data_IF_005358441460
#
_entry.id   IF_005358441460
#
_cell.length_a   1.000
_cell.length_b   1.000
_cell.length_c   1.000
_cell.angle_alpha   90.00
_cell.angle_beta   90.00
_cell.angle_gamma   90.00
#
_symmetry.space_group_name_H-M   'P 1'
#
loop_
_entity.id
_entity.type
_entity.pdbx_description
1 polymer ?
#
# COMPACT_ATOMS: atom_id res chain seq x y z
N UNK A 1 28.49 21.52 -3.99
CA UNK A 1 28.37 20.83 -5.02
C UNK A 1 26.68 20.81 -4.88
N UNK A 2 25.86 21.50 -6.00
CA UNK A 2 24.76 20.92 -6.18
C UNK A 2 24.55 19.31 -6.27
N UNK A 3 23.74 19.34 -5.02
CA UNK A 3 22.81 17.75 -4.99
C UNK A 3 22.23 17.63 -6.11
N UNK A 4 21.86 16.28 -6.36
CA UNK A 4 21.49 15.71 -7.39
C UNK A 4 19.98 15.80 -6.98
N UNK A 5 18.66 16.86 -7.68
CA UNK A 5 17.38 16.62 -6.78
C UNK A 5 16.89 15.29 -6.86
N UNK A 6 17.41 14.18 -7.51
CA UNK A 6 16.87 12.76 -7.24
C UNK A 6 17.70 12.33 -6.19
N UNK A 7 19.01 12.69 -5.61
CA UNK A 7 19.39 12.33 -4.31
C UNK A 7 18.35 12.99 -3.26
N UNK A 8 18.26 13.99 -3.22
CA UNK A 8 17.17 14.96 -2.17
C UNK A 8 15.86 14.24 -2.00
N UNK A 9 15.50 13.84 -3.17
CA UNK A 9 13.86 13.03 -3.08
C UNK A 9 14.57 11.58 -2.53
N UNK A 10 15.43 11.05 -2.89
CA UNK A 10 15.85 9.72 -1.82
C UNK A 10 15.78 9.99 -0.41
N UNK A 11 16.54 11.37 -0.11
CA UNK A 11 16.63 11.77 1.31
C UNK A 11 15.14 11.68 1.81
N UNK A 12 14.63 12.90 1.83
CA UNK A 12 13.33 12.87 2.44
C UNK A 12 12.32 11.47 2.11
N UNK A 13 11.95 10.56 1.29
CA UNK A 13 11.51 9.60 1.26
C UNK A 13 12.01 8.89 2.81
N UNK A 14 13.42 8.79 2.32
CA UNK A 14 14.41 7.55 3.32
C UNK A 14 13.70 8.08 4.74
N UNK A 15 13.94 9.81 4.85
CA UNK A 15 13.11 10.73 5.95
C UNK A 15 12.24 10.43 6.71
N UNK A 16 10.90 10.54 5.98
CA UNK A 16 9.83 9.65 6.30
C UNK A 16 9.75 8.67 6.53
N UNK A 17 10.30 7.73 5.71
CA UNK A 17 9.83 6.18 5.92
C UNK A 17 10.29 6.10 7.20
N UNK A 18 11.79 6.67 7.79
CA UNK A 18 12.67 6.15 9.27
C UNK A 18 11.46 7.13 10.04
N UNK A 19 11.10 7.90 10.49
CA UNK A 19 10.18 9.23 11.23
C UNK A 19 8.63 7.95 11.13
N UNK A 20 8.14 7.70 9.77
CA UNK A 20 6.80 7.14 10.19
C UNK A 20 6.76 5.60 9.61
N UNK A 21 7.14 4.88 10.13
CA UNK A 21 7.08 3.48 8.95
C UNK A 21 6.23 2.90 9.45
N UNK A 22 5.05 3.19 9.76
CA UNK A 22 3.83 2.63 10.13
C UNK A 22 2.36 3.21 9.30
N UNK A 23 2.18 4.82 9.53
CA UNK A 23 1.51 5.54 9.01
C UNK A 23 1.98 7.02 8.83
N UNK A 24 2.05 6.81 7.63
CA UNK A 24 3.05 8.50 7.22
C UNK A 24 1.80 9.32 5.93
N UNK A 25 2.53 11.01 5.52
CA UNK A 25 1.42 11.01 4.99
C UNK A 25 2.01 10.81 3.18
N UNK A 26 0.85 10.37 2.61
CA UNK A 26 1.35 10.31 1.06
C UNK A 26 1.47 11.39 0.16
N UNK A 27 2.87 11.02 -0.80
CA UNK A 27 3.16 12.29 -1.66
C UNK A 27 2.63 11.57 -2.88
N UNK A 28 1.78 11.97 -3.39
CA UNK A 28 1.15 12.17 -4.86
C UNK A 28 1.62 12.87 -6.07
N UNK A 29 2.04 12.36 -6.70
CA UNK A 29 2.48 12.89 -8.41
C UNK A 29 1.53 14.57 -8.52
N UNK A 30 1.87 15.17 -9.35
CA UNK A 30 1.28 16.49 -9.76
C UNK A 30 -0.06 15.79 -10.62
N UNK A 31 -1.19 16.85 -9.78
CA UNK A 31 -2.69 16.91 -10.96
C UNK A 31 -3.35 15.37 -10.53
N UNK A 32 -2.92 15.06 -9.15
CA UNK A 32 -3.60 13.81 -8.72
C UNK A 32 -4.15 13.91 -7.15
N UNK A 33 -5.73 14.10 -6.74
CA UNK A 33 -5.89 14.27 -5.85
C UNK A 33 -5.58 12.72 -4.86
N UNK A 34 -6.06 12.52 -3.76
CA UNK A 34 -6.00 11.39 -2.73
C UNK A 34 -7.13 10.59 -2.53
N UNK A 35 -6.95 9.33 -2.23
CA UNK A 35 -8.03 8.63 -1.93
C UNK A 35 -7.88 7.83 -3.13
N UNK A 36 -8.60 7.14 -4.44
CA UNK A 36 -8.72 6.07 -5.39
C UNK A 36 -8.48 7.48 -7.01
N UNK A 37 -7.80 9.11 -6.41
CA UNK A 37 -7.89 9.30 -8.06
C UNK A 37 -6.77 9.20 -8.63
N UNK A 38 -5.90 8.95 -7.98
CA UNK A 38 -4.72 9.01 -8.90
C UNK A 38 -4.86 7.73 -9.92
N UNK A 39 -5.64 6.43 -9.59
CA UNK A 39 -5.81 4.78 -10.25
C UNK A 39 -7.18 5.57 -11.30
N UNK A 40 -8.07 6.44 -10.70
CA UNK A 40 -8.92 6.55 -11.31
C UNK A 40 -8.61 7.47 -12.37
N UNK A 41 -7.91 8.60 -12.34
CA UNK A 41 -7.52 9.26 -13.18
C UNK A 41 -6.59 8.67 -14.70
N UNK A 42 -6.44 7.04 -14.58
CA UNK A 42 -5.59 6.78 -15.92
C UNK A 42 -6.69 5.85 -16.66
N UNK A 43 -7.84 5.96 -16.40
CA UNK A 43 -8.96 5.60 -17.07
C UNK A 43 -9.46 6.09 -17.73
N UNK A 44 -9.74 5.67 -19.50
CA UNK A 44 -10.17 6.42 -20.14
C UNK A 44 -11.47 6.55 -20.85
N UNK A 45 -12.10 5.86 -20.02
CA UNK A 45 -13.68 5.42 -20.19
C UNK A 45 -14.56 5.68 -18.75
N UNK A 46 -15.34 5.75 -18.73
CA UNK A 46 -16.61 5.87 -18.12
C UNK A 46 -16.50 4.20 -17.60
N UNK A 47 -17.02 3.53 -18.42
CA UNK A 47 -17.00 1.99 -17.97
C UNK A 47 -15.79 1.46 -17.00
N UNK A 48 -14.91 1.66 -17.64
CA UNK A 48 -12.95 1.66 -17.01
C UNK A 48 -13.49 1.94 -15.61
N UNK A 49 -13.83 3.44 -15.32
CA UNK A 49 -14.00 4.16 -14.08
C UNK A 49 -15.20 3.15 -13.19
N UNK A 50 -16.33 2.70 -13.28
CA UNK A 50 -17.12 1.94 -12.77
C UNK A 50 -16.51 0.67 -12.21
N UNK A 51 -16.00 0.24 -13.28
CA UNK A 51 -15.10 -1.44 -13.09
C UNK A 51 -14.05 -1.13 -11.68
N UNK A 52 -13.86 -0.05 -11.87
CA UNK A 52 -12.41 0.11 -11.12
C UNK A 52 -13.31 0.04 -9.64
N UNK A 53 -14.25 1.19 -9.55
CA UNK A 53 -14.89 1.45 -8.62
C UNK A 53 -15.67 0.14 -8.03
N UNK A 54 -16.22 -0.83 -8.51
CA UNK A 54 -16.88 -2.15 -8.33
C UNK A 54 -15.91 -3.43 -7.65
N UNK A 55 -14.58 -2.75 -8.06
CA UNK A 55 -13.32 -3.33 -7.18
C UNK A 55 -13.10 -3.18 -5.70
N UNK A 56 -13.65 -1.99 -5.60
CA UNK A 56 -13.86 -1.32 -4.04
C UNK A 56 -14.80 -2.79 -3.25
N UNK A 57 -14.32 -3.23 -2.59
CA UNK A 57 -15.08 -3.95 -1.42
C UNK A 57 -16.18 -2.96 -0.31
N UNK A 58 -16.89 -2.41 0.05
CA UNK A 58 -17.39 -1.76 0.62
C UNK A 58 -17.40 -1.92 2.25
N UNK A 59 -16.21 -2.06 2.91
CA UNK A 59 -15.86 -2.15 4.10
C UNK A 59 -15.97 -1.01 5.14
N UNK A 60 -17.00 -0.78 5.60
CA UNK A 60 -17.91 -0.34 6.30
C UNK A 60 -16.75 0.97 7.42
N UNK A 61 -17.09 1.68 7.22
CA UNK A 61 -16.60 2.46 7.60
C UNK A 61 -15.00 2.86 7.34
N UNK A 62 -14.41 2.75 6.26
CA UNK A 62 -13.41 2.68 5.93
C UNK A 62 -13.16 3.24 4.38
N UNK A 63 -12.03 4.37 4.06
CA UNK A 63 -11.80 5.03 3.07
C UNK A 63 -10.42 4.72 2.08
N UNK A 64 -10.79 3.86 1.00
CA UNK A 64 -9.30 3.26 0.37
C UNK A 64 -8.48 4.78 -0.06
N UNK A 65 -6.98 4.43 0.56
CA UNK A 65 -6.17 4.94 0.24
C UNK A 65 -5.32 4.49 -0.79
N UNK A 66 -4.54 4.97 -1.82
CA UNK A 66 -3.63 4.99 -2.97
C UNK A 66 -2.51 5.07 -2.03
N UNK A 67 -1.34 4.02 -2.14
CA UNK A 67 0.00 3.66 -1.13
C UNK A 67 1.02 3.97 -2.13
N UNK A 68 1.83 4.85 -2.25
CA UNK A 68 2.69 4.63 -3.54
C UNK A 68 4.24 5.13 -2.94
N UNK A 69 5.51 5.27 -3.67
CA UNK A 69 6.74 6.13 -3.81
C UNK A 69 6.90 6.01 -5.05
N UNK A 70 7.70 7.49 -4.91
CA UNK A 70 8.69 7.61 -6.09
C UNK A 70 9.89 6.73 -6.23
N UNK A 71 10.13 5.97 -7.27
CA UNK A 71 11.14 4.97 -7.78
C UNK A 71 12.40 6.02 -8.52
N UNK A 72 13.18 6.14 -7.26
CA UNK A 72 14.21 7.16 -8.68
C UNK A 72 15.24 6.43 -9.40
N UNK A 73 14.93 5.33 -9.53
CA UNK A 73 16.14 4.38 -10.42
C UNK A 73 15.15 4.21 -12.12
N UNK A 74 13.96 3.88 -11.64
CA UNK A 74 13.04 3.83 -12.67
C UNK A 74 12.76 5.27 -13.33
N UNK A 75 12.65 6.16 -12.32
CA UNK A 75 11.58 7.40 -12.79
C UNK A 75 10.20 7.63 -12.90
N UNK A 76 9.62 6.55 -12.06
CA UNK A 76 8.54 6.24 -12.07
C UNK A 76 7.54 6.40 -10.67
N UNK A 77 6.73 6.92 -10.34
CA UNK A 77 5.51 6.79 -9.50
C UNK A 77 5.14 5.44 -9.41
N UNK A 78 5.82 4.40 -8.06
CA UNK A 78 5.53 3.01 -8.15
C UNK A 78 4.48 3.27 -7.00
N UNK A 79 3.09 2.69 -6.98
CA UNK A 79 1.78 2.23 -6.37
C UNK A 79 2.23 1.21 -6.29
N UNK A 80 2.09 0.77 -4.88
CA UNK A 80 2.42 -0.75 -4.12
C UNK A 80 1.02 -0.88 -3.77
N UNK A 81 -0.11 -0.38 -3.60
CA UNK A 81 -1.49 -1.08 -2.89
C UNK A 81 -2.34 0.12 -2.96
N UNK A 82 -3.78 -0.23 -2.61
CA UNK A 82 -4.76 -0.19 -1.85
C UNK A 82 -4.84 -0.37 -0.58
N UNK A 83 -5.18 0.93 0.55
CA UNK A 83 -5.31 0.29 1.40
C UNK A 83 -6.71 1.01 2.34
N UNK A 84 -7.24 0.28 2.56
CA UNK A 84 -8.50 0.88 3.45
C UNK A 84 -7.94 1.54 4.94
N UNK A 85 -8.27 2.67 4.89
CA UNK A 85 -8.06 3.41 6.19
C UNK A 85 -9.18 3.82 6.76
N UNK A 86 -9.27 3.61 8.61
CA UNK A 86 -10.16 4.66 9.22
C UNK A 86 -10.08 6.14 8.62
N UNK A 87 -11.04 6.67 8.73
CA UNK A 87 -11.07 8.29 8.79
C UNK A 87 -9.81 9.03 9.43
N UNK A 88 -9.69 9.02 10.52
CA UNK A 88 -8.42 9.31 11.46
C UNK A 88 -7.27 8.78 10.83
N UNK A 89 -6.63 7.96 10.48
CA UNK A 89 -5.87 7.27 9.70
C UNK A 89 -5.41 8.21 8.30
N UNK A 90 -6.43 7.79 7.75
CA UNK A 90 -6.86 8.57 6.01
C UNK A 90 -6.39 10.02 5.86
N UNK A 91 -6.79 10.86 7.05
CA UNK A 91 -6.33 12.33 7.67
C UNK A 91 -4.74 12.46 7.50
N UNK A 92 -4.00 11.42 7.89
CA UNK A 92 -2.73 11.31 7.93
C UNK A 92 -2.31 11.53 6.84
N UNK A 93 -2.74 10.63 6.12
CA UNK A 93 -2.23 10.21 4.27
C UNK A 93 -2.13 12.06 3.29
N UNK A 94 -3.72 12.07 3.99
CA UNK A 94 -4.05 13.53 2.99
C UNK A 94 -3.51 14.96 3.44
N UNK A 95 -2.67 14.84 3.21
CA UNK A 95 -1.39 15.98 3.68
C UNK A 95 -2.27 17.74 3.70
N UNK A 96 -3.21 17.97 2.38
CA UNK A 96 -3.99 19.34 2.97
C UNK A 96 -5.39 18.82 3.22
N UNK A 97 -5.93 17.66 3.86
CA UNK A 97 -7.20 17.73 4.78
C UNK A 97 -6.61 17.46 6.34
N UNK A 98 -5.33 16.98 6.40
CA UNK A 98 -4.38 17.73 7.42
C UNK A 98 -4.42 19.08 7.86
N UNK A 99 -4.06 19.54 7.54
CA UNK A 99 -3.64 21.13 7.33
C UNK A 99 -4.98 21.71 7.39
N UNK A 100 -5.98 20.97 6.75
CA UNK A 100 -7.32 21.75 6.97
C UNK A 100 -7.97 21.58 8.44
N UNK A 101 -7.39 20.68 8.80
CA UNK A 101 -8.32 19.96 10.13
C UNK A 101 -7.51 20.75 11.55
N UNK A 102 -6.37 21.47 11.40
CA UNK A 102 -5.63 22.13 12.03
C UNK A 102 -5.72 23.56 12.02
N UNK A 103 -6.73 23.87 10.66
CA UNK A 103 -7.32 24.93 10.58
C UNK A 103 -8.45 25.30 11.54
N UNK A 104 -9.42 24.20 11.37
CA UNK A 104 -10.59 24.01 11.56
C UNK A 104 -11.01 23.56 13.14
N UNK A 105 -9.95 22.90 13.76
CA UNK A 105 -10.55 21.83 14.63
C UNK A 105 -8.61 21.70 15.55
N UNK A 106 -8.20 22.34 15.90
CA UNK A 106 -7.07 22.40 16.24
C UNK A 106 -6.52 20.78 17.26
N UNK A 107 -8.13 21.08 18.18
CA UNK A 107 -7.99 20.11 19.43
C UNK A 107 -8.63 18.41 18.31
N UNK A 108 -8.68 18.19 17.39
CA UNK A 108 -8.97 16.94 17.12
C UNK A 108 -7.47 16.97 15.84
N UNK A 109 -6.87 17.73 15.45
CA UNK A 109 -6.09 17.51 14.76
C UNK A 109 -4.45 17.31 16.10
N UNK A 110 -4.64 17.68 16.82
CA UNK A 110 -3.66 17.50 17.94
C UNK A 110 -3.65 15.94 18.43
N UNK A 111 -4.93 15.10 18.50
CA UNK A 111 -5.05 13.90 18.83
C UNK A 111 -4.83 13.48 17.50
N UNK A 112 -5.09 13.83 16.13
CA UNK A 112 -4.14 13.01 14.80
C UNK A 112 -3.03 13.21 14.97
N UNK A 113 -2.16 13.74 15.14
CA UNK A 113 -0.43 14.01 15.43
C UNK A 113 -0.60 13.06 16.55
N UNK A 114 -1.29 12.79 17.66
CA UNK A 114 -0.81 12.49 18.77
C UNK A 114 -0.94 10.71 18.66
N UNK A 115 -1.90 9.93 17.76
CA UNK A 115 -2.03 9.07 17.22
C UNK A 115 -1.35 8.36 16.32
N UNK A 116 -1.09 9.49 15.11
CA UNK A 116 -0.06 9.46 14.16
C UNK A 116 1.72 9.03 15.05
N UNK A 117 1.69 9.64 16.12
CA UNK A 117 3.01 9.06 16.83
C UNK A 117 3.31 8.02 17.53
N UNK A 118 1.92 7.47 18.13
CA UNK A 118 1.69 6.01 18.72
C UNK A 118 1.59 5.01 17.56
N UNK A 119 1.08 5.10 16.61
CA UNK A 119 1.21 4.20 15.94
C UNK A 119 2.58 4.29 15.09
N UNK A 120 3.52 5.22 14.55
CA UNK A 120 4.65 4.93 14.71
C UNK A 120 5.65 4.68 15.64
N UNK A 121 5.32 3.96 17.18
CA UNK A 121 6.32 4.31 18.08
C UNK A 121 7.01 5.17 18.55
N UNK A 122 6.30 6.33 18.74
CA UNK A 122 7.00 7.44 18.90
C UNK A 122 6.18 7.74 20.21
N UNK A 123 6.60 8.85 21.05
CA UNK A 123 5.59 9.29 22.28
C UNK A 123 4.65 10.12 21.95
N UNK A 124 3.57 10.40 22.26
CA UNK A 124 2.72 11.19 21.80
C UNK A 124 2.58 12.72 21.96
N UNK A 125 3.53 13.21 22.83
CA UNK A 125 4.00 14.26 23.69
C UNK A 125 5.13 15.11 22.18
N UNK A 126 5.59 13.74 21.67
CA UNK A 126 7.16 14.57 20.68
C UNK A 126 5.99 15.36 19.58
N UNK A 127 5.93 16.57 19.60
CA UNK A 127 5.07 17.07 18.36
C UNK A 127 6.27 17.64 17.57
N UNK A 128 7.31 17.48 18.41
CA UNK A 128 8.85 18.13 17.42
C UNK A 128 9.14 17.12 15.89
N UNK A 129 9.23 15.59 16.80
CA UNK A 129 9.17 14.62 15.61
C UNK A 129 8.33 14.65 14.36
N UNK A 130 7.12 14.45 14.76
CA UNK A 130 5.64 15.06 13.86
C UNK A 130 6.08 15.94 13.23
N UNK A 131 6.52 17.41 13.42
CA UNK A 131 6.71 18.43 12.39
C UNK A 131 7.75 18.19 11.43
N UNK A 132 9.06 17.59 12.00
CA UNK A 132 10.18 16.79 11.31
C UNK A 132 9.38 16.10 10.30
N UNK A 133 8.66 14.96 10.08
CA UNK A 133 8.00 14.59 9.11
C UNK A 133 7.08 14.95 8.78
N UNK A 134 6.29 15.73 8.87
CA UNK A 134 5.24 16.38 8.30
C UNK A 134 5.77 17.40 6.77
N UNK A 135 6.86 18.14 7.65
CA UNK A 135 7.69 19.01 7.01
C UNK A 135 8.91 18.14 5.51
N UNK A 136 9.02 17.30 5.85
CA UNK A 136 9.74 16.17 5.36
C UNK A 136 8.91 15.96 3.71
N UNK A 137 7.35 15.10 4.09
CA UNK A 137 6.94 15.04 3.56
C UNK A 137 6.07 16.10 2.66
N UNK A 138 6.02 17.30 3.61
CA UNK A 138 5.81 18.69 2.25
C UNK A 138 6.85 18.96 1.43
N UNK A 139 8.38 18.96 1.86
CA UNK A 139 9.17 18.95 1.05
C UNK A 139 9.56 17.94 -0.23
N UNK A 140 9.32 16.75 -0.13
CA UNK A 140 8.76 15.82 -1.09
C UNK A 140 7.78 16.03 -1.73
N UNK A 141 6.51 16.60 -1.32
CA UNK A 141 5.67 16.55 -2.75
C UNK A 141 6.24 17.93 -3.23
N UNK A 142 6.66 19.01 -2.65
CA UNK A 142 7.27 20.36 -3.65
C UNK A 142 8.21 20.07 -4.46
N UNK A 143 8.91 18.84 -4.27
CA UNK A 143 10.07 18.55 -5.52
C UNK A 143 9.46 17.37 -6.29
N UNK A 144 8.25 16.74 -5.99
CA UNK A 144 7.73 15.74 -6.70
C UNK A 144 6.82 16.22 -7.51
N UNK A 145 5.87 17.54 -7.05
CA UNK A 145 5.10 18.25 -8.61
C UNK A 145 6.05 18.71 -9.11
N UNK A 146 7.07 19.38 -8.78
CA UNK A 146 8.04 20.46 -9.75
C UNK A 146 8.54 19.05 -11.17
N UNK A 147 8.58 17.79 -10.83
CA UNK A 147 8.92 17.06 -12.13
C UNK A 147 7.80 16.94 -12.86
N UNK A 148 7.92 16.80 -14.40
CA UNK A 148 6.91 16.67 -15.20
C UNK A 148 6.22 15.04 -14.97
N UNK A 149 4.88 14.83 -15.32
CA UNK A 149 3.77 14.12 -15.03
C UNK A 149 4.59 12.80 -15.13
N UNK A 150 5.00 11.64 -14.23
CA UNK A 150 5.65 10.88 -13.97
C UNK A 150 4.89 9.70 -14.41
N UNK A 151 4.81 8.60 -15.19
CA UNK A 151 4.65 7.27 -15.26
C UNK A 151 4.24 6.46 -14.27
N UNK A 152 3.27 6.14 -13.82
CA UNK A 152 2.95 5.19 -13.16
C UNK A 152 3.08 3.92 -13.38
N UNK A 153 3.49 2.76 -12.44
CA UNK A 153 4.41 1.52 -12.60
C UNK A 153 3.42 0.82 -11.27
N UNK A 154 2.86 -0.51 -11.55
CA UNK A 154 2.00 -0.91 -10.58
C UNK A 154 2.76 -2.62 -10.99
N UNK A 155 3.31 -3.43 -9.67
CA UNK A 155 4.19 -4.15 -9.58
C UNK A 155 5.16 -4.19 -10.15
N UNK A 156 5.91 -2.89 -10.36
CA UNK A 156 7.58 -2.40 -10.95
C UNK A 156 7.60 -2.48 -12.46
N UNK A 157 6.34 -2.69 -12.93
CA UNK A 157 5.97 -2.21 -14.38
C UNK A 157 5.36 -0.61 -14.71
N UNK A 158 5.10 -0.61 -15.56
CA UNK A 158 4.93 0.64 -16.54
C UNK A 158 3.35 -0.20 -17.07
N UNK A 159 2.06 1.06 -16.50
CA UNK A 159 1.04 0.85 -16.98
C UNK A 159 0.90 1.98 -17.86
N UNK A 160 0.15 1.10 -19.02
CA UNK A 160 -0.49 2.38 -20.17
C UNK A 160 -2.11 1.61 -20.10
N UNK A 161 -3.17 2.53 -19.88
CA UNK A 161 -4.06 2.42 -20.26
C UNK A 161 -4.85 3.18 -21.86
N UNK A 162 -5.37 2.11 -21.96
CA UNK A 162 -5.75 2.44 -23.52
C UNK A 162 -7.55 1.91 -23.15
N UNK A 163 -7.90 2.76 -24.56
CA UNK A 163 -10.03 2.57 -24.24
C UNK A 163 -9.86 0.79 -24.11
N UNK A 164 -9.42 0.00 -24.72
CA UNK A 164 -9.79 -1.42 -24.50
C UNK A 164 -9.03 -2.45 -22.92
N UNK A 165 -8.44 -1.63 -22.49
CA UNK A 165 -7.86 -2.31 -21.36
C UNK A 165 -8.33 -2.74 -20.15
N UNK A 166 -8.07 -3.77 -19.94
CA UNK A 166 -8.90 -4.52 -18.71
C UNK A 166 -8.43 -3.72 -17.64
N UNK A 167 -8.78 -3.00 -17.03
CA UNK A 167 -8.37 -2.50 -15.98
C UNK A 167 -8.74 -3.19 -14.61
N UNK A 168 -9.87 -4.04 -14.21
CA UNK A 168 -9.59 -5.16 -13.23
C UNK A 168 -8.50 -6.26 -13.21
N UNK A 169 -7.82 -6.51 -14.42
CA UNK A 169 -6.66 -7.08 -14.35
C UNK A 169 -5.40 -6.58 -14.04
N UNK A 170 -5.66 -4.66 -14.88
CA UNK A 170 -4.47 -4.15 -14.46
C UNK A 170 -4.28 -3.86 -13.15
N UNK A 171 -5.30 -3.22 -12.54
CA UNK A 171 -5.35 -3.08 -11.27
C UNK A 171 -5.41 -4.24 -9.82
N UNK A 172 -5.97 -4.94 -10.02
CA UNK A 172 -5.51 -6.27 -9.28
C UNK A 172 -4.91 -6.34 -8.45
N UNK A 173 -3.18 -6.47 -8.62
CA UNK A 173 -1.90 -6.78 -7.49
C UNK A 173 -2.47 -5.11 -6.76
N UNK A 174 -2.87 -4.30 -6.87
CA UNK A 174 -3.00 -3.36 -5.80
C UNK A 174 -4.10 -3.33 -4.59
N UNK A 175 -5.19 -4.58 -5.01
CA UNK A 175 -6.27 -4.58 -4.08
C UNK A 175 -5.98 -6.39 -3.44
N UNK A 176 -5.26 -6.85 -4.19
CA UNK A 176 -5.01 -8.24 -3.33
C UNK A 176 -4.40 -8.10 -2.35
N UNK A 177 -4.77 -8.32 -1.05
CA UNK A 177 -4.07 -7.95 0.04
C UNK A 177 -2.84 -9.52 -0.35
N UNK A 178 -1.49 -9.25 -0.22
CA UNK A 178 -0.37 -9.76 -0.56
C UNK A 178 -0.62 -10.99 0.40
N UNK A 179 -1.17 -12.25 0.56
CA UNK A 179 -1.12 -13.42 1.05
C UNK A 179 -0.10 -13.83 1.17
N UNK A 180 0.82 -13.55 2.01
CA UNK A 180 2.16 -14.66 1.99
C UNK A 180 2.25 -15.93 0.88
N UNK A 181 2.67 -16.00 -0.17
CA UNK A 181 2.46 -17.19 -0.84
C UNK A 181 2.57 -18.01 -0.36
N UNK A 182 1.47 -18.88 -0.23
CA UNK A 182 1.87 -20.27 0.56
C UNK A 182 2.42 -21.11 -0.52
N UNK A 183 3.44 -21.50 -0.65
CA UNK A 183 4.76 -22.62 -1.69
C UNK A 183 4.05 -23.47 -1.46
N UNK A 184 3.51 -23.40 -3.37
CA UNK A 184 2.54 -24.47 -3.56
C UNK A 184 3.19 -25.93 -3.56
N UNK A 185 3.01 -27.04 -2.00
CA UNK A 185 3.52 -28.23 -2.33
C UNK A 185 3.14 -28.58 -3.41
N UNK A 186 3.84 -29.18 -4.30
CA UNK A 186 3.43 -30.20 -5.49
C UNK A 186 3.33 -31.50 -4.64
N UNK A 187 2.26 -31.65 -4.91
CA UNK A 187 1.93 -33.27 -4.50
C UNK A 187 2.23 -34.43 -5.96
N UNK A 188 3.21 -34.95 -5.62
CA UNK A 188 3.41 -36.11 -6.07
C UNK A 188 2.28 -37.03 -6.04
N UNK A 189 2.03 -37.44 -7.20
CA UNK A 189 0.48 -38.10 -7.99
C UNK A 189 1.37 -39.80 -7.05
N UNK A 190 0.08 -40.65 -6.42
CA UNK A 190 0.93 -42.21 -5.92
C UNK A 190 -0.08 -42.81 -7.69
N UNK A 191 0.93 -43.75 -7.93
CA UNK A 191 0.33 -45.04 -8.90
C UNK A 191 0.83 -46.19 -8.05
N UNK A 192 0.51 -47.34 -8.55
CA UNK A 192 0.23 -48.50 -7.62
C UNK A 192 0.98 -49.74 -7.69
N UNK A 193 1.46 -50.26 -6.88
CA UNK A 193 1.94 -51.86 -6.49
C UNK A 193 3.03 -52.71 -7.34
N UNK A 194 3.41 -53.37 -6.56
CA UNK A 194 4.09 -54.70 -6.60
C UNK A 194 4.65 -55.70 -5.66
N UNK A 195 4.45 -56.76 -5.23
CA UNK A 195 4.11 -58.21 -4.18
C UNK A 195 5.25 -58.30 -3.94
N UNK A 196 5.49 -58.46 -2.68
CA UNK A 196 6.66 -59.67 -1.93
C UNK A 196 6.59 -60.56 -0.91
N UNK A 197 6.64 -61.38 -0.49
CA UNK A 197 6.28 -62.48 0.33
C UNK A 197 6.57 -63.01 2.01
N UNK A 198 5.99 -62.73 2.30
CA UNK A 198 5.71 -63.84 3.88
C UNK A 198 6.77 -64.40 4.71
N UNK A 199 6.55 -64.05 6.07
CA UNK A 199 6.56 -64.74 7.49
C UNK A 199 6.38 -64.00 8.55
N UNK A 200 6.43 -64.09 9.77
CA UNK A 200 5.67 -65.48 10.50
C UNK A 200 4.75 -64.90 11.70
N UNK A 201 3.52 -65.22 12.01
CA UNK A 201 2.87 -66.36 12.86
C UNK A 201 2.64 -66.26 14.18
N UNK A 202 2.07 -66.28 15.15
CA UNK A 202 1.25 -66.47 16.29
C UNK A 202 0.69 -65.80 16.65
N UNK A 203 -0.14 -65.89 17.66
CA UNK A 203 -1.67 -66.78 18.02
C UNK A 203 -2.47 -66.22 19.37
N UNK A 204 -3.86 -66.48 19.01
CA UNK A 204 -4.86 -66.40 20.35
C UNK A 204 -4.83 -65.27 21.46
N UNK A 205 -6.02 -64.81 21.96
CA UNK A 205 -7.17 -65.40 22.15
C UNK A 205 -8.21 -64.30 22.63
N UNK A 206 -9.41 -64.62 22.54
CA UNK A 206 -10.60 -64.11 23.05
C UNK A 206 -10.22 -64.40 24.42
N UNK A 207 -10.64 -63.27 25.03
CA UNK A 207 -11.89 -63.27 26.14
C UNK A 207 -12.62 -62.33 26.68
N UNK A 208 -14.14 -61.89 26.92
CA UNK A 208 -15.06 -61.32 27.10
C UNK A 208 -14.67 -61.34 28.66
N UNK A 209 -14.74 -59.37 29.44
CA UNK A 209 -16.27 -59.65 30.21
C UNK A 209 -16.24 -58.04 30.10
#
# INVERSE_FOLDING_TARGET
MASDPLTAVQQLQSVVTALAPALHPQVLPKGVEYGLDLILSLCKTEEQRQTLLALEEEEDYMEPQVIGTFDVENRVFAVQKVQWMHEREAVVHEFARFIELQLENPIAAKQVVQHFLEVNGHKSEDSILAQQCFSAAFALQTLLRAFPKLPIAVDGKIIEIEEDTDIAEAFAPLFATKSKKKAKKTTEKQEPAKKGKVKQQKSKKRKST
#
